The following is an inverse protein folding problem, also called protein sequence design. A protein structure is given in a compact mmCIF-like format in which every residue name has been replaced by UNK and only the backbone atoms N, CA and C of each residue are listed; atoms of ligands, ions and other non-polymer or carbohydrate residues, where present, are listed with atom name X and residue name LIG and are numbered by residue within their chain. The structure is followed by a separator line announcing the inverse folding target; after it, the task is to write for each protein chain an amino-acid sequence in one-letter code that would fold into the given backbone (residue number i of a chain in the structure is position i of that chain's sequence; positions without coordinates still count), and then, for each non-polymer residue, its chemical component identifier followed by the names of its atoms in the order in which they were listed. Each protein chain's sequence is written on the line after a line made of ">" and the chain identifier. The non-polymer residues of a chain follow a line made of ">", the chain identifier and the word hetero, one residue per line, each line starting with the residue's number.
data_IF_516941827666
#
_entry.id   IF_516941827666
#
_cell.length_a   1.000
_cell.length_b   1.000
_cell.length_c   1.000
_cell.angle_alpha   90.00
_cell.angle_beta   90.00
_cell.angle_gamma   90.00
#
_symmetry.space_group_name_H-M   'P 1'
#
loop_
_entity.id
_entity.type
_entity.pdbx_description
1 polymer ?
#
# COMPACT_ATOMS: atom_id res chain seq x y z
N UNK A 1 -0.66 -18.42 12.93
CA UNK A 1 -0.09 -18.80 14.33
C UNK A 1 1.62 -19.56 14.59
N UNK A 2 1.99 -19.83 15.40
CA UNK A 2 3.28 -20.46 15.74
C UNK A 2 3.71 -21.53 14.55
N UNK A 3 2.83 -22.20 14.18
CA UNK A 3 3.24 -23.34 13.08
C UNK A 3 3.62 -24.30 13.60
N UNK A 4 3.75 -24.73 14.64
CA UNK A 4 4.23 -25.77 15.42
C UNK A 4 3.45 -26.74 16.59
N UNK A 5 1.90 -26.22 16.57
CA UNK A 5 0.73 -26.56 17.25
C UNK A 5 0.31 -28.17 17.21
N UNK A 6 -0.67 -28.50 17.86
CA UNK A 6 -0.29 -30.17 17.66
C UNK A 6 -1.38 -30.37 16.21
N UNK A 7 -2.06 -29.63 16.07
CA UNK A 7 -2.84 -29.83 15.04
C UNK A 7 -2.66 -29.56 13.50
N UNK A 8 -1.40 -28.46 13.63
CA UNK A 8 -0.40 -28.32 12.57
C UNK A 8 0.68 -29.89 12.27
N UNK A 9 1.01 -30.21 13.68
CA UNK A 9 1.90 -31.32 12.94
C UNK A 9 1.08 -32.30 12.85
N UNK A 10 -0.17 -32.46 13.51
CA UNK A 10 -0.93 -33.75 12.79
C UNK A 10 -0.88 -33.81 10.96
N UNK A 11 -1.11 -33.07 10.60
CA UNK A 11 -1.21 -32.06 9.14
C UNK A 11 -0.05 -32.59 8.42
N UNK A 12 1.36 -33.15 9.10
CA UNK A 12 2.56 -33.99 8.50
C UNK A 12 2.37 -35.17 7.75
N UNK A 13 0.67 -35.96 8.91
CA UNK A 13 0.32 -37.48 8.36
C UNK A 13 -0.88 -37.88 6.78
N UNK A 14 -0.65 -36.13 6.31
CA UNK A 14 -1.53 -36.16 4.87
C UNK A 14 -0.40 -36.27 4.10
N UNK A 15 -1.19 -37.14 2.42
CA UNK A 15 -0.12 -37.73 1.58
C UNK A 15 0.68 -36.90 1.34
N UNK A 16 1.92 -36.86 1.33
CA UNK A 16 3.49 -36.45 0.81
C UNK A 16 3.04 -35.19 -0.81
N UNK A 17 2.32 -35.73 -1.55
CA UNK A 17 1.94 -34.92 -3.13
C UNK A 17 0.81 -33.91 -2.58
N UNK A 18 0.07 -33.76 -1.46
CA UNK A 18 -0.95 -32.72 -1.53
C UNK A 18 -0.06 -31.37 -0.46
N UNK A 19 -0.05 -30.23 -1.39
CA UNK A 19 0.32 -29.25 -0.89
C UNK A 19 -0.54 -28.38 0.50
N UNK A 20 0.06 -28.12 1.29
CA UNK A 20 -0.46 -27.57 2.31
C UNK A 20 -0.55 -26.14 2.58
N UNK A 21 -1.66 -25.26 2.30
CA UNK A 21 -1.86 -23.99 2.67
C UNK A 21 -1.55 -22.95 3.95
N UNK A 22 -0.20 -22.19 3.91
CA UNK A 22 0.00 -21.35 5.08
C UNK A 22 0.00 -20.02 4.60
N UNK A 23 -0.51 -18.92 5.92
CA UNK A 23 -0.68 -17.73 5.93
C UNK A 23 0.32 -16.90 6.75
N UNK A 24 1.17 -17.75 6.60
CA UNK A 24 2.42 -16.84 7.64
C UNK A 24 1.42 -16.74 9.15
N UNK A 25 2.45 -16.09 10.23
CA UNK A 25 1.89 -15.79 11.54
C UNK A 25 0.59 -15.42 11.83
N UNK A 26 0.23 -14.35 10.89
CA UNK A 26 -0.94 -13.85 10.73
C UNK A 26 -1.69 -14.32 9.69
N UNK A 27 -4.10 -13.99 9.93
CA UNK A 27 -4.23 -13.64 8.24
C UNK A 27 -3.44 -12.83 7.70
N UNK A 28 -3.52 -11.56 7.90
CA UNK A 28 -2.11 -10.62 6.92
C UNK A 28 -1.06 -10.49 7.62
N UNK A 29 -0.17 -10.91 7.11
CA UNK A 29 1.38 -11.61 7.76
C UNK A 29 1.63 -10.48 7.44
N UNK A 30 2.40 -9.39 8.06
CA UNK A 30 3.50 -8.12 7.97
C UNK A 30 4.95 -8.83 7.30
N UNK A 31 4.85 -9.75 8.18
CA UNK A 31 6.20 -10.81 7.67
C UNK A 31 6.70 -11.98 7.29
N UNK A 32 7.03 -12.82 6.85
CA UNK A 32 7.67 -14.04 6.52
C UNK A 32 9.00 -14.40 6.30
N UNK A 33 9.41 -14.39 7.65
CA UNK A 33 10.96 -14.35 7.73
C UNK A 33 11.51 -16.02 7.49
N UNK A 34 12.57 -16.52 7.86
CA UNK A 34 13.02 -17.58 7.32
C UNK A 34 13.02 -18.40 8.83
N UNK A 35 13.16 -17.70 9.40
CA UNK A 35 12.83 -18.92 10.88
C UNK A 35 11.52 -18.85 10.95
N UNK A 36 10.11 -18.28 11.18
CA UNK A 36 9.06 -19.09 10.80
C UNK A 36 8.88 -19.67 10.02
N UNK A 37 9.40 -19.55 8.46
CA UNK A 37 9.11 -20.46 7.04
C UNK A 37 9.70 -22.04 7.91
N UNK A 38 11.19 -21.96 8.59
CA UNK A 38 11.61 -23.40 9.07
C UNK A 38 10.69 -24.00 9.76
N UNK A 39 10.49 -23.16 11.15
CA UNK A 39 9.43 -23.76 11.76
C UNK A 39 8.46 -24.60 11.35
N UNK A 40 7.53 -23.80 10.26
CA UNK A 40 6.39 -24.14 10.05
C UNK A 40 6.75 -25.73 9.03
N UNK A 41 8.02 -25.23 7.96
CA UNK A 41 8.22 -26.53 7.08
C UNK A 41 8.48 -27.73 7.94
N UNK A 42 9.05 -27.96 9.50
CA UNK A 42 9.68 -28.65 10.60
C UNK A 42 8.51 -29.50 10.69
N UNK A 43 7.56 -28.15 11.08
CA UNK A 43 5.84 -29.38 11.25
C UNK A 43 5.17 -30.05 10.58
N UNK A 44 5.22 -29.31 9.46
CA UNK A 44 4.32 -30.25 8.03
C UNK A 44 5.35 -31.17 7.73
N UNK A 45 6.81 -31.42 7.87
CA UNK A 45 7.31 -32.14 7.36
C UNK A 45 7.56 -31.89 5.54
N UNK A 46 7.43 -30.72 5.16
CA UNK A 46 7.46 -30.27 3.81
C UNK A 46 7.21 -29.19 3.96
N UNK A 47 7.74 -28.37 2.50
CA UNK A 47 7.35 -26.76 2.66
C UNK A 47 6.20 -26.20 2.23
N UNK A 48 5.22 -25.53 3.10
CA UNK A 48 3.58 -24.74 2.53
C UNK A 48 3.73 -24.10 1.26
N UNK A 49 2.94 -24.45 1.04
CA UNK A 49 2.35 -23.33 -0.32
C UNK A 49 2.12 -21.86 0.31
N UNK A 50 2.55 -20.52 0.40
CA UNK A 50 1.62 -19.60 0.87
C UNK A 50 0.69 -19.19 0.65
N UNK A 51 -0.63 -19.16 1.28
CA UNK A 51 -1.94 -18.34 0.52
C UNK A 51 -1.70 -16.84 1.32
N UNK A 52 -0.91 -15.85 0.26
CA UNK A 52 -0.45 -14.52 0.88
C UNK A 52 -2.16 -13.70 0.66
N UNK A 53 -2.41 -13.50 1.85
CA UNK A 53 -3.40 -11.97 1.69
C UNK A 53 -2.64 -10.57 1.80
N UNK A 54 -2.23 -10.39 0.55
CA UNK A 54 -1.98 -9.59 -0.18
C UNK A 54 -2.07 -9.33 -1.33
N UNK A 55 -2.99 -8.73 -2.50
CA UNK A 55 -3.53 -7.46 -1.98
C UNK A 55 -4.29 -7.31 -1.57
N UNK A 56 -5.76 -8.10 -0.74
CA UNK A 56 -6.83 -8.34 -0.64
C UNK A 56 -7.37 -7.28 0.76
N UNK A 57 -8.42 -6.40 0.12
CA UNK A 57 -8.61 -5.61 0.97
C UNK A 57 -10.53 -5.28 1.52
N UNK A 58 -10.30 -6.76 1.66
CA UNK A 58 -11.69 -7.04 2.00
C UNK A 58 -12.27 -6.75 3.84
N UNK A 59 -13.26 -7.09 4.18
CA UNK A 59 -13.49 -6.92 6.00
C UNK A 59 -13.08 -5.54 6.43
N UNK A 60 -12.37 -5.86 7.18
CA UNK A 60 -12.14 -4.40 7.90
C UNK A 60 -10.98 -3.58 7.30
N UNK A 61 -10.60 -4.28 5.72
CA UNK A 61 -9.49 -3.17 5.14
C UNK A 61 -10.07 -2.62 4.23
N UNK A 62 -11.74 -2.70 3.95
CA UNK A 62 -12.47 -1.89 3.10
C UNK A 62 -12.14 -0.87 2.79
N UNK A 63 -11.61 -0.23 3.62
CA UNK A 63 -11.13 1.15 3.57
C UNK A 63 -9.23 1.73 2.73
N UNK A 64 -8.95 0.71 2.61
CA UNK A 64 -7.93 0.64 2.25
C UNK A 64 -7.46 0.20 0.65
N UNK A 65 -6.64 0.94 -0.44
CA UNK A 65 -6.50 0.38 -1.71
C UNK A 65 -5.62 -0.51 -1.78
N UNK A 66 -4.77 -0.98 -0.73
CA UNK A 66 -3.82 -1.97 -1.14
C UNK A 66 -3.20 -2.06 -2.94
N UNK A 67 -2.68 -0.86 -2.88
CA UNK A 67 -1.89 -1.14 -4.38
C UNK A 67 -0.80 -0.50 -4.04
N UNK A 68 0.44 -0.89 -3.19
CA UNK A 68 2.02 -0.84 -2.65
C UNK A 68 2.50 -2.01 -2.97
N UNK A 69 3.92 -1.29 -3.11
CA UNK A 69 5.00 -2.67 -2.74
C UNK A 69 4.82 -3.88 -2.22
N UNK A 70 4.94 -5.25 -3.00
CA UNK A 70 5.25 -6.70 -2.09
C UNK A 70 6.45 -6.28 -1.52
N UNK A 71 5.80 -6.50 0.28
CA UNK A 71 6.55 -6.37 1.02
C UNK A 71 7.01 -7.40 2.57
N UNK A 72 7.99 -7.23 3.20
CA UNK A 72 8.36 -8.10 4.27
C UNK A 72 8.20 -9.97 4.04
N UNK A 73 8.68 -10.14 2.83
CA UNK A 73 8.89 -11.95 2.65
C UNK A 73 10.65 -11.65 2.56
N UNK A 74 11.03 -13.05 3.32
CA UNK A 74 12.27 -12.76 3.18
C UNK A 74 13.09 -13.24 1.61
N UNK A 75 14.10 -12.61 1.15
CA UNK A 75 14.91 -13.09 -0.11
C UNK A 75 15.22 -14.40 -0.43
N UNK A 76 15.37 -15.03 0.71
CA UNK A 76 15.53 -16.79 0.84
C UNK A 76 13.70 -17.59 0.96
N UNK A 77 13.13 -16.99 1.78
CA UNK A 77 12.08 -17.64 1.27
C UNK A 77 11.65 -18.40 0.14
N UNK A 78 12.41 -18.92 -0.87
CA UNK A 78 11.78 -20.14 -1.75
C UNK A 78 12.46 -21.32 -0.95
N UNK A 79 13.62 -20.89 -0.51
CA UNK A 79 14.30 -22.31 0.24
C UNK A 79 13.19 -23.32 0.82
N UNK A 80 12.38 -22.43 1.60
CA UNK A 80 11.19 -22.97 2.90
C UNK A 80 9.92 -22.97 1.94
N UNK A 81 9.52 -22.53 0.67
CA UNK A 81 8.56 -22.30 0.11
C UNK A 81 8.33 -23.48 -0.89
N UNK A 82 6.94 -23.94 -1.10
CA UNK A 82 6.34 -24.54 -2.52
C UNK A 82 6.50 -23.44 -3.57
N UNK A 83 5.80 -21.95 -2.86
CA UNK A 83 5.51 -21.09 -3.88
C UNK A 83 4.47 -20.19 -2.90
N UNK A 84 4.15 -19.13 -3.66
CA UNK A 84 3.08 -18.00 -2.94
C UNK A 84 1.64 -17.74 -4.15
N UNK A 85 1.11 -17.82 -3.01
CA UNK A 85 -0.27 -17.52 -4.18
C UNK A 85 -0.91 -16.19 -3.44
N UNK A 86 -1.16 -14.80 -4.85
CA UNK A 86 -1.34 -13.81 -3.63
C UNK A 86 -2.85 -13.69 -4.13
N UNK A 87 -3.70 -13.24 -3.08
CA UNK A 87 -5.10 -13.04 -3.31
C UNK A 87 -5.13 -11.37 -3.19
N UNK A 88 -6.18 -11.77 -4.31
CA UNK A 88 -6.32 -10.16 -4.86
C UNK A 88 -7.39 -9.60 -4.28
N UNK A 89 -7.50 -8.16 -4.65
CA UNK A 89 -8.97 -7.16 -4.22
C UNK A 89 -9.93 -8.29 -4.99
N UNK A 90 -11.42 -7.59 -4.91
CA UNK A 90 -12.30 -7.55 -5.87
C UNK A 90 -12.37 -6.13 -7.25
N UNK A 91 -10.97 -4.94 -6.94
CA UNK A 91 -10.85 -4.77 -7.61
C UNK A 91 -9.59 -4.94 -8.62
N UNK A 92 -10.28 -5.86 -9.72
CA UNK A 92 -8.97 -6.16 -10.71
C UNK A 92 -7.98 -5.76 -11.52
N UNK A 93 -7.97 -4.21 -12.03
CA UNK A 93 -7.56 -3.22 -12.37
C UNK A 93 -6.71 -2.76 -11.58
N UNK A 94 -7.14 -2.62 -10.41
CA UNK A 94 -5.93 -1.90 -9.00
C UNK A 94 -4.75 -3.27 -8.78
N UNK A 95 -5.80 -4.58 -8.68
CA UNK A 95 -5.01 -5.19 -7.67
C UNK A 95 -3.66 -6.50 -9.13
N UNK A 96 -3.88 -5.52 -10.14
CA UNK A 96 -2.36 -5.34 -10.88
C UNK A 96 -1.16 -5.01 -10.53
N UNK A 97 -1.23 -3.79 -9.99
CA UNK A 97 -0.09 -3.10 -9.80
C UNK A 97 0.69 -4.09 -8.75
N UNK A 98 -0.22 -4.14 -7.52
CA UNK A 98 0.73 -5.09 -6.27
C UNK A 98 0.45 -6.61 -7.28
N UNK A 99 0.36 -7.19 -7.93
CA UNK A 99 0.38 -8.46 -8.56
C UNK A 99 1.88 -8.44 -9.61
N UNK A 100 1.96 -7.25 -9.95
CA UNK A 100 3.16 -6.94 -10.69
C UNK A 100 4.16 -6.84 -9.87
N UNK A 101 4.19 -6.40 -8.95
CA UNK A 101 5.48 -6.64 -7.46
C UNK A 101 5.25 -7.80 -7.24
N UNK A 102 4.58 -8.65 -7.47
CA UNK A 102 4.62 -10.23 -6.69
C UNK A 102 5.21 -10.97 -7.16
N UNK A 103 4.95 -10.61 -8.82
CA UNK A 103 5.52 -11.48 -9.71
C UNK A 103 7.38 -11.43 -10.15
N UNK A 104 7.50 -9.68 -9.46
CA UNK A 104 9.01 -9.14 -9.79
C UNK A 104 9.68 -10.28 -8.54
N UNK A 105 9.02 -10.35 -7.36
CA UNK A 105 9.78 -10.86 -6.25
C UNK A 105 9.55 -12.28 -6.16
N UNK A 106 8.75 -12.80 -7.08
CA UNK A 106 9.09 -14.34 -7.08
C UNK A 106 9.95 -14.65 -8.54
N UNK A 107 10.23 -14.08 -9.38
CA UNK A 107 11.20 -13.88 -10.25
C UNK A 107 12.38 -14.12 -10.29
N UNK A 108 12.83 -12.99 -8.82
CA UNK A 108 14.04 -12.64 -8.52
C UNK A 108 13.85 -12.27 -6.47
N UNK A 109 13.71 -13.21 -6.11
CA UNK A 109 13.51 -12.25 -4.83
C UNK A 109 15.08 -11.95 -3.91
N UNK A 110 15.99 -12.60 -4.52
CA UNK A 110 17.48 -12.24 -4.22
C UNK A 110 17.90 -10.66 -4.96
N UNK A 111 17.18 -10.21 -5.81
CA UNK A 111 17.71 -9.44 -6.72
C UNK A 111 16.41 -8.06 -6.39
N UNK A 112 14.97 -8.51 -6.31
CA UNK A 112 13.92 -7.57 -5.79
C UNK A 112 14.17 -6.49 -5.24
N UNK A 113 13.83 -5.39 -5.49
CA UNK A 113 13.78 -4.15 -5.10
C UNK A 113 12.48 -3.59 -4.80
N UNK A 114 11.71 -3.26 -3.52
CA UNK A 114 10.25 -2.93 -3.78
C UNK A 114 9.88 -1.59 -4.47
N UNK A 115 10.96 -0.28 -4.45
CA UNK A 115 10.40 0.79 -5.08
C UNK A 115 10.82 0.51 -6.59
N UNK A 116 11.58 0.32 -6.78
CA UNK A 116 12.17 0.17 -8.26
C UNK A 116 11.11 -0.90 -8.57
N UNK A 117 10.60 -1.79 -8.44
CA UNK A 117 9.61 -2.61 -8.80
C UNK A 117 8.19 -2.21 -8.74
N UNK A 118 7.50 -1.32 -7.82
CA UNK A 118 6.78 -0.52 -7.78
C UNK A 118 6.45 0.76 -8.51
N UNK A 119 7.43 1.40 -9.02
CA UNK A 119 7.53 2.60 -9.59
C UNK A 119 7.61 1.80 -11.45
N UNK A 120 8.20 0.66 -11.47
CA UNK A 120 7.55 -0.41 -13.00
C UNK A 120 6.51 -0.48 -13.11
N UNK A 121 5.78 -1.14 -12.17
CA UNK A 121 4.25 -1.43 -12.16
C UNK A 121 3.26 -0.45 -12.22
N UNK A 122 3.50 0.56 -11.99
CA UNK A 122 3.01 1.94 -11.91
C UNK A 122 2.88 1.97 -13.74
N UNK A 123 4.02 1.85 -14.04
CA UNK A 123 4.35 2.63 -15.35
C UNK A 123 3.47 1.53 -16.81
N UNK A 124 3.96 0.62 -16.19
CA UNK A 124 2.84 -0.95 -17.15
C UNK A 124 1.55 -1.25 -17.15
N UNK A 125 1.16 -0.84 -15.57
CA UNK A 125 -0.65 -0.82 -15.25
C UNK A 125 -0.91 0.62 -15.99
N UNK A 126 -0.44 1.78 -15.47
CA UNK A 126 -0.77 3.12 -15.86
C UNK A 126 -0.78 3.46 -17.01
N UNK A 127 0.36 3.43 -18.10
CA UNK A 127 1.08 3.66 -18.85
C UNK A 127 2.01 5.27 -18.79
N UNK A 128 1.63 6.35 -19.82
CA UNK A 128 2.83 6.90 -19.58
C UNK A 128 2.46 8.39 -19.79
N UNK A 129 3.56 9.14 -19.69
CA UNK A 129 2.86 11.08 -19.69
C UNK A 129 1.85 10.65 -18.26
N UNK A 130 0.88 12.06 -18.67
CA UNK A 130 0.78 12.82 -17.46
C UNK A 130 -0.52 11.81 -16.57
N UNK A 131 -0.92 10.67 -17.35
CA UNK A 131 -1.75 9.94 -16.45
C UNK A 131 -0.59 9.31 -15.45
N UNK A 132 0.16 8.75 -15.84
CA UNK A 132 1.40 8.09 -14.98
C UNK A 132 1.51 9.01 -13.86
N UNK A 133 1.98 10.45 -14.07
CA UNK A 133 2.02 11.74 -13.53
C UNK A 133 1.58 11.39 -12.49
N UNK A 134 0.10 11.70 -12.43
CA UNK A 134 -0.88 12.01 -11.43
C UNK A 134 -1.32 11.01 -10.24
N UNK A 135 -1.13 9.76 -11.88
CA UNK A 135 -1.79 8.54 -10.56
C UNK A 135 -0.38 7.90 -9.69
N UNK A 136 1.08 8.16 -9.86
CA UNK A 136 2.16 8.23 -9.27
C UNK A 136 1.82 9.26 -7.64
N UNK A 137 1.80 10.07 -8.06
CA UNK A 137 1.26 11.14 -6.81
C UNK A 137 -0.24 10.88 -6.10
N UNK A 138 -0.79 10.37 -6.72
CA UNK A 138 -2.19 9.74 -5.88
C UNK A 138 -1.76 8.15 -5.34
N UNK A 139 -1.16 7.38 -5.81
CA UNK A 139 -1.00 5.73 -5.15
C UNK A 139 0.17 6.15 -3.90
N UNK A 140 1.05 6.88 -4.18
CA UNK A 140 2.15 7.66 -2.73
C UNK A 140 1.42 7.74 -1.57
N UNK A 141 0.00 8.16 -2.05
CA UNK A 141 -1.14 8.23 -0.45
C UNK A 141 -1.68 7.35 -0.18
N UNK A 142 -1.84 6.21 -0.58
CA UNK A 142 -2.35 5.29 -0.70
C UNK A 142 -1.91 3.89 -0.83
N UNK A 143 -0.49 3.84 -0.15
CA UNK A 143 0.22 2.88 -0.11
C UNK A 143 -0.26 1.59 1.17
N UNK A 144 -0.97 1.99 2.15
CA UNK A 144 -1.38 1.57 3.47
C UNK A 144 -1.42 -0.01 3.50
N UNK A 145 -1.56 -0.66 3.98
CA UNK A 145 -1.86 -2.24 3.90
C UNK A 145 -0.86 -2.47 5.62
N UNK A 146 -1.46 -4.44 4.97
CA UNK A 146 -0.75 -5.09 5.98
C UNK A 146 0.94 -5.74 5.71
N UNK A 147 1.63 -4.76 4.72
CA UNK A 147 2.83 -5.20 4.35
C UNK A 147 3.31 -3.81 4.77
N UNK A 148 3.02 -2.85 4.80
CA UNK A 148 2.87 -1.07 5.11
C UNK A 148 2.62 -0.16 5.65
N UNK A 149 2.99 -0.15 7.35
CA UNK A 149 1.82 0.83 7.89
C UNK A 149 1.74 2.19 8.01
N UNK A 150 2.62 2.44 6.79
CA UNK A 150 3.06 4.24 6.52
C UNK A 150 2.07 4.02 5.21
N UNK A 151 1.72 5.71 5.19
CA UNK A 151 1.66 5.79 3.47
C UNK A 151 2.21 7.47 3.36
N UNK A 152 1.97 8.12 2.25
CA UNK A 152 2.34 9.27 1.60
C UNK A 152 3.74 9.90 2.28
N UNK A 153 4.53 9.03 1.84
CA UNK A 153 6.24 9.56 2.42
C UNK A 153 6.55 10.95 2.02
N UNK A 154 6.39 11.25 0.77
CA UNK A 154 6.45 12.32 0.00
C UNK A 154 5.86 13.64 0.51
N UNK A 155 4.40 13.68 0.99
CA UNK A 155 3.23 14.41 1.91
C UNK A 155 4.01 14.82 2.99
N UNK A 156 4.30 13.07 4.16
CA UNK A 156 5.10 13.34 5.02
C UNK A 156 6.17 14.27 5.01
N UNK A 157 7.02 14.34 4.62
CA UNK A 157 7.85 14.99 4.33
C UNK A 157 7.88 16.54 4.23
N UNK A 158 7.09 17.16 3.42
CA UNK A 158 6.14 18.04 3.29
C UNK A 158 6.04 18.84 4.62
N UNK A 159 5.32 18.02 5.09
CA UNK A 159 4.39 18.41 6.49
C UNK A 159 5.51 18.56 7.59
N UNK A 160 6.49 17.78 7.77
CA UNK A 160 7.54 17.87 9.01
C UNK A 160 8.38 19.27 8.08
N UNK A 161 8.53 19.54 6.74
CA UNK A 161 9.37 20.83 6.19
C UNK A 161 8.47 22.02 6.70
N UNK A 162 7.16 22.11 6.28
CA UNK A 162 6.36 23.15 6.81
C UNK A 162 6.23 23.44 8.41
N UNK A 163 6.27 22.44 9.13
CA UNK A 163 5.77 22.71 10.78
C UNK A 163 7.59 22.90 11.05
N UNK A 164 8.58 22.41 10.54
CA UNK A 164 9.61 23.24 11.04
C UNK A 164 9.60 24.94 10.42
N UNK A 165 9.76 25.31 9.81
CA UNK A 165 9.60 26.34 8.78
C UNK A 165 8.02 27.31 9.85
N UNK A 166 7.34 26.78 10.10
CA UNK A 166 6.57 27.67 10.89
C UNK A 166 6.75 28.35 12.12
N UNK A 167 7.56 27.12 13.07
CA UNK A 167 8.09 27.10 14.41
C UNK A 167 9.57 28.15 14.40
N UNK A 168 10.56 27.77 13.54
CA UNK A 168 11.69 28.48 13.22
C UNK A 168 11.95 29.54 12.52
N UNK A 169 11.13 29.25 11.63
CA UNK A 169 11.89 29.83 10.26
C UNK A 169 10.35 30.63 9.33
N UNK A 170 10.47 31.15 7.80
CA UNK A 170 9.48 31.92 7.56
C UNK A 170 7.96 31.09 7.67
N UNK A 171 7.17 31.61 8.54
CA UNK A 171 5.99 31.37 8.04
C UNK A 171 5.40 31.90 6.47
N UNK A 172 5.44 32.41 5.96
CA UNK A 172 5.48 33.00 4.74
C UNK A 172 5.55 31.71 3.43
N UNK A 173 7.09 31.10 3.99
CA UNK A 173 7.32 30.50 3.44
C UNK A 173 6.81 28.64 3.30
N UNK A 174 6.48 28.73 4.90
CA UNK A 174 5.87 27.61 4.87
C UNK A 174 4.71 27.49 3.76
N UNK A 175 3.54 28.16 4.04
CA UNK A 175 2.45 28.32 3.84
C UNK A 175 2.69 28.29 2.19
N UNK A 176 3.99 28.71 1.51
CA UNK A 176 4.01 28.44 0.00
C UNK A 176 4.48 27.32 -0.21
N UNK A 177 5.23 26.38 0.82
CA UNK A 177 5.50 25.01 0.49
C UNK A 177 4.27 23.99 0.22
N UNK A 178 3.56 24.43 1.53
CA UNK A 178 2.15 23.37 1.78
C UNK A 178 1.26 23.76 0.58
N UNK A 179 0.73 25.08 0.04
CA UNK A 179 0.52 25.25 -1.11
C UNK A 179 0.28 24.44 -2.37
N UNK A 180 2.14 24.86 -2.43
CA UNK A 180 2.44 24.28 -3.90
C UNK A 180 2.51 22.57 -3.62
N UNK A 181 2.74 21.82 -2.70
CA UNK A 181 2.09 20.96 -2.89
C UNK A 181 0.46 20.57 -3.24
N UNK A 182 -0.28 21.08 -1.99
CA UNK A 182 -1.60 20.87 -2.33
C UNK A 182 -1.94 21.30 -3.89
N UNK A 183 -1.74 22.09 -4.56
CA UNK A 183 -2.09 22.34 -5.78
C UNK A 183 -1.93 21.05 -7.20
N UNK A 184 -0.46 21.02 -6.61
CA UNK A 184 0.10 19.27 -7.67
C UNK A 184 -1.08 18.32 -7.13
N UNK A 185 -1.65 18.25 -6.26
CA UNK A 185 -2.38 17.08 -5.58
C UNK A 185 -3.68 17.50 -6.28
N UNK A 186 -4.07 18.60 -6.16
CA UNK A 186 -5.56 19.54 -6.88
C UNK A 186 -5.38 18.65 -8.37
N UNK A 187 -4.50 19.05 -8.96
CA UNK A 187 -4.11 18.53 -10.55
C UNK A 187 -4.20 17.53 -10.63
N UNK A 188 -3.60 16.77 -10.12
CA UNK A 188 -3.23 15.60 -10.44
C UNK A 188 -4.70 14.93 -9.79
N UNK A 189 -5.72 14.56 -8.97
CA UNK A 189 -7.27 14.36 -8.89
C UNK A 189 -7.67 14.90 -9.81
N UNK A 190 -7.44 16.39 -10.11
CA UNK A 190 -8.60 16.76 -11.48
C UNK A 190 -8.09 16.03 -12.55
N UNK A 191 -7.12 16.17 -12.56
CA UNK A 191 -6.44 14.89 -14.04
C UNK A 191 -7.39 13.69 -13.76
N UNK A 192 -7.83 12.92 -12.96
CA UNK A 192 -7.62 11.92 -12.85
C UNK A 192 -9.54 11.53 -12.99
N UNK A 193 -9.85 12.12 -11.88
CA UNK A 193 -11.63 12.08 -11.85
C UNK A 193 -12.24 13.07 -13.11
N UNK A 194 -11.81 14.01 -13.87
CA UNK A 194 -12.34 14.38 -14.45
C UNK A 194 -11.67 15.09 -16.06
N UNK A 195 -10.51 14.46 -16.06
CA UNK A 195 -9.83 14.49 -17.31
C UNK A 195 -9.75 13.59 -18.20
N UNK A 196 -9.39 13.31 -19.58
CA UNK A 196 -9.18 12.29 -20.44
C UNK A 196 -8.29 10.94 -20.35
N UNK A 197 -8.81 10.48 -19.23
CA UNK A 197 -7.22 9.24 -18.65
C UNK A 197 -7.90 7.90 -19.84
N UNK A 198 -6.71 7.70 -20.08
CA UNK A 198 -6.23 6.16 -20.98
C UNK A 198 -7.09 4.82 -19.84
N UNK A 199 -6.70 4.82 -19.14
CA UNK A 199 -7.20 3.80 -18.09
C UNK A 199 -8.06 4.11 -17.25
N UNK A 200 -9.82 4.21 -18.22
CA UNK A 200 -10.78 4.46 -16.83
C UNK A 200 -11.38 3.18 -16.41
N UNK A 201 -11.21 2.16 -16.37
CA UNK A 201 -11.27 1.18 -15.13
C UNK A 201 -10.57 1.37 -14.00
N UNK A 202 -9.67 1.35 -14.03
CA UNK A 202 -8.43 1.63 -12.92
C UNK A 202 -8.92 2.48 -12.08
N UNK A 203 -9.01 4.10 -12.81
CA UNK A 203 -9.66 5.07 -11.76
C UNK A 203 -11.00 4.66 -11.55
N UNK A 204 -11.90 4.24 -11.88
CA UNK A 204 -13.12 4.30 -11.64
C UNK A 204 -13.20 3.10 -10.48
N UNK A 205 -12.71 2.17 -10.37
CA UNK A 205 -11.97 1.37 -9.20
C UNK A 205 -11.62 2.24 -8.19
N UNK A 206 -10.37 3.18 -8.47
CA UNK A 206 -9.64 3.92 -7.25
C UNK A 206 -10.92 5.05 -7.10
N UNK A 207 -12.07 5.18 -7.74
CA UNK A 207 -12.37 6.81 -7.40
C UNK A 207 -12.92 6.91 -6.37
N UNK A 208 -13.40 6.22 -5.18
CA UNK A 208 -13.67 6.62 -4.00
C UNK A 208 -12.68 6.48 -3.07
N UNK A 209 -11.29 6.84 -2.98
CA UNK A 209 -10.01 6.90 -2.67
C UNK A 209 -9.52 8.13 -3.49
N UNK A 210 -9.49 8.28 -4.76
CA UNK A 210 -9.60 9.90 -5.63
C UNK A 210 -9.61 10.95 -5.00
N UNK A 211 -11.66 10.52 -5.24
CA UNK A 211 -12.37 11.67 -3.96
C UNK A 211 -12.11 11.82 -2.36
N UNK A 212 -11.41 11.23 -1.27
CA UNK A 212 -10.63 11.50 -0.87
C UNK A 212 -9.93 12.12 -0.66
N UNK A 213 -8.95 11.53 -1.37
CA UNK A 213 -7.38 12.59 -2.30
C UNK A 213 -8.06 13.73 -2.42
N UNK A 214 -8.74 14.52 -3.13
CA UNK A 214 -9.03 15.80 -3.22
C UNK A 214 -9.54 16.25 -2.53
N UNK A 215 -10.07 15.54 -1.48
CA UNK A 215 -10.61 16.61 -0.13
C UNK A 215 -9.59 16.63 1.09
N UNK A 216 -8.38 16.17 0.78
CA UNK A 216 -7.53 16.11 1.64
C UNK A 216 -6.82 16.99 1.25
N UNK A 217 -6.23 17.19 -0.51
CA UNK A 217 -5.80 18.28 -0.88
C UNK A 217 -6.51 19.53 -0.99
N UNK A 218 -7.75 19.71 -0.64
CA UNK A 218 -8.39 21.05 -0.36
C UNK A 218 -7.79 21.14 1.00
N UNK A 219 -8.19 20.28 1.99
CA UNK A 219 -7.90 20.99 3.49
C UNK A 219 -6.21 21.36 3.43
N UNK A 220 -5.21 20.91 3.25
CA UNK A 220 -3.60 20.82 2.86
C UNK A 220 -4.04 22.52 2.31
N UNK A 221 -4.56 22.67 1.08
CA UNK A 221 -4.66 24.16 0.13
C UNK A 221 -4.96 25.25 1.62
N UNK A 222 -6.17 25.10 2.12
CA UNK A 222 -6.52 25.60 3.28
C UNK A 222 -5.78 25.94 4.61
N UNK A 223 -5.12 24.76 4.97
CA UNK A 223 -4.24 25.00 5.95
C UNK A 223 -2.92 26.13 5.84
N UNK A 224 -2.53 25.52 4.32
CA UNK A 224 -1.58 26.70 3.70
C UNK A 224 -2.69 28.04 3.53
N UNK A 225 -3.35 28.63 3.82
CA UNK A 225 -3.97 30.18 3.99
C UNK A 225 -4.13 30.67 5.19
N UNK A 226 -3.98 29.56 5.96
CA UNK A 226 -4.40 30.13 7.58
C UNK A 226 -6.14 29.93 8.24
N UNK A 227 -6.70 29.53 7.07
CA UNK A 227 -8.32 29.60 6.89
C UNK A 227 -8.68 28.38 7.31
N UNK A 228 -8.65 27.32 8.35
CA UNK A 228 -9.48 26.69 8.56
C UNK A 228 -9.87 25.94 10.03
N UNK A 229 -11.08 25.99 10.36
CA UNK A 229 -11.90 25.71 11.81
C UNK A 229 -11.95 24.19 11.31
N UNK A 230 -11.38 23.61 12.76
CA UNK A 230 -11.98 21.97 12.77
C UNK A 230 -13.87 22.02 12.39
N UNK A 231 -13.82 20.48 12.04
CA UNK A 231 -15.54 19.94 11.48
C UNK A 231 -15.65 18.53 12.16
N UNK A 232 -16.59 18.13 12.62
CA UNK A 232 -16.68 17.10 13.25
C UNK A 232 -16.30 15.83 12.72
N UNK A 233 -15.94 14.59 13.65
CA UNK A 233 -15.74 13.45 12.78
C UNK A 233 -17.05 13.02 11.92
N UNK A 234 -17.02 12.34 10.73
CA UNK A 234 -17.71 11.81 10.54
C UNK A 234 -17.22 9.98 10.38
N UNK A 235 -18.07 9.12 9.61
CA UNK A 235 -17.60 7.79 9.66
C UNK A 235 -16.36 7.43 8.91
N UNK A 236 -15.64 6.30 9.71
CA UNK A 236 -14.13 6.03 8.59
C UNK A 236 -14.15 6.20 7.14
N UNK A 237 -13.66 7.59 6.81
CA UNK A 237 -13.05 8.18 5.07
C UNK A 237 -11.98 6.54 4.81
N UNK A 238 -12.14 6.76 3.49
CA UNK A 238 -11.33 6.12 2.63
C UNK A 238 -10.03 5.97 3.12
N UNK A 239 -9.04 5.47 3.34
CA UNK A 239 -7.65 5.83 4.27
C UNK A 239 -6.46 6.33 3.24
N UNK A 240 -6.41 7.66 3.21
CA UNK A 240 -5.54 8.19 2.08
C UNK A 240 -4.79 9.25 2.89
N UNK A 241 -3.65 9.78 2.87
CA UNK A 241 -2.63 9.80 3.51
C UNK A 241 -1.90 9.19 5.03
N UNK A 242 -3.18 8.11 5.24
CA UNK A 242 -2.63 7.78 6.33
C UNK A 242 -2.69 8.63 7.42
N UNK A 243 -1.66 8.09 8.93
CA UNK A 243 -2.28 9.37 9.60
C UNK A 243 -2.09 10.30 9.78
N UNK A 244 -1.09 10.86 8.76
CA UNK A 244 -0.06 12.00 8.01
C UNK A 244 -0.98 13.44 8.51
N UNK A 245 -2.25 13.94 8.21
CA UNK A 245 -3.35 14.30 8.69
C UNK A 245 -4.24 14.39 10.09
N UNK A 246 -3.66 13.23 10.33
CA UNK A 246 -4.05 13.64 12.23
C UNK A 246 -3.33 14.45 13.16
N UNK A 247 -1.88 14.47 12.46
CA UNK A 247 -1.30 15.58 12.95
C UNK A 247 -1.51 17.18 12.86
N UNK A 248 -2.16 17.02 11.65
CA UNK A 248 -2.70 18.44 11.27
C UNK A 248 -4.01 18.85 11.99
N UNK A 249 -3.99 18.21 13.07
CA UNK A 249 -5.87 17.87 13.88
C UNK A 249 -5.71 19.65 14.61
N UNK A 250 -6.89 20.40 13.81
CA UNK A 250 -6.84 21.51 14.10
C UNK A 250 -8.73 21.71 15.24
#
# INVERSE_FOLDING_TARGET
>A
GSGDDPYVRALSLVDARVDLFWTGRSICSPTIDLADAAAVTRALNRPPLYWDNYPVNDVAMGHELHIGPYRGRDRQLYRFATGVVANGMELYESSKIAFATVADYLRDPEGYDPEESWERALADVVGDGPDLAAYRLFADNVRGSCLEPYDAPRLTGVLEQWAFEREHGDAAAAGRLLAVHAQELLDAAGHLLRGPVRRRALVEEARPWLEEFERGALALLAAAREDVRPHPRRPAPKRVFGDCLEELSW
#
